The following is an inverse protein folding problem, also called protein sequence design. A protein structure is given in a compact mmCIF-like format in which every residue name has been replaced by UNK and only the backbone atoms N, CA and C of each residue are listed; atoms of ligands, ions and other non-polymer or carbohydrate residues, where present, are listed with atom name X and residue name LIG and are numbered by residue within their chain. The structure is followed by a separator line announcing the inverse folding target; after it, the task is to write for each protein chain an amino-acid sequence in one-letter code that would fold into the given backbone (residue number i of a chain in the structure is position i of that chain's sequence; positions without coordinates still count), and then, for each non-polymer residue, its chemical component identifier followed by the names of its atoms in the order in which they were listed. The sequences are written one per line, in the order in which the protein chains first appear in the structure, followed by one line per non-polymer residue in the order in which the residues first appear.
data_IF_724003761533
#
_entry.id   IF_724003761533
#
_cell.length_a   1.000
_cell.length_b   1.000
_cell.length_c   1.000
_cell.angle_alpha   90.00
_cell.angle_beta   90.00
_cell.angle_gamma   90.00
#
_symmetry.space_group_name_H-M   'P 1'
#
loop_
_entity.id
_entity.type
_entity.pdbx_description
1 polymer ?
#
# COMPACT_ATOMS: atom_id res chain seq x y z
N UNK A 1 23.30 1.89 -20.40
CA UNK A 1 22.06 1.77 -21.17
C UNK A 1 21.57 0.84 -19.40
N UNK A 2 21.82 1.18 -18.33
CA UNK A 2 21.74 -0.03 -17.20
C UNK A 2 21.13 0.67 -15.71
N UNK A 3 20.44 1.67 -16.13
CA UNK A 3 19.66 2.25 -14.92
C UNK A 3 18.31 1.91 -15.11
N UNK A 4 17.32 1.74 -16.46
CA UNK A 4 16.16 1.49 -16.29
C UNK A 4 15.85 0.27 -15.51
N UNK A 5 15.52 1.25 -14.45
CA UNK A 5 14.69 0.85 -13.26
C UNK A 5 13.22 0.28 -14.07
N UNK A 6 12.61 -0.67 -13.19
CA UNK A 6 11.22 -1.79 -13.35
C UNK A 6 10.27 -0.48 -13.48
N UNK A 7 9.19 0.11 -14.44
CA UNK A 7 8.22 0.85 -14.21
C UNK A 7 7.20 -0.34 -13.31
N UNK A 8 6.17 -0.16 -11.83
CA UNK A 8 5.89 -0.96 -10.95
C UNK A 8 4.00 -0.79 -11.31
N UNK A 9 4.04 -1.24 -12.59
CA UNK A 9 2.73 -1.36 -13.22
C UNK A 9 1.67 -0.06 -14.08
N UNK A 10 0.09 0.11 -13.88
CA UNK A 10 -0.15 1.06 -14.92
C UNK A 10 0.29 2.66 -13.91
N UNK A 11 0.14 2.58 -13.03
CA UNK A 11 0.41 3.91 -12.69
C UNK A 11 1.72 4.89 -13.28
N UNK A 12 2.96 3.87 -13.46
CA UNK A 12 4.63 4.47 -14.07
C UNK A 12 4.20 4.00 -15.48
N UNK A 13 2.92 3.21 -16.15
CA UNK A 13 2.63 3.87 -17.86
C UNK A 13 2.40 4.92 -17.92
N UNK A 14 1.19 5.48 -17.33
CA UNK A 14 0.09 6.68 -17.16
C UNK A 14 1.31 7.69 -17.04
N UNK A 15 2.31 8.14 -16.14
CA UNK A 15 3.09 8.56 -15.98
C UNK A 15 3.71 8.96 -16.78
N UNK A 16 4.92 7.43 -17.75
CA UNK A 16 5.13 7.77 -19.11
C UNK A 16 4.48 8.72 -20.21
N UNK A 17 2.86 8.09 -19.81
CA UNK A 17 2.48 8.54 -21.01
C UNK A 17 1.86 10.01 -21.43
N UNK A 18 1.92 10.84 -19.85
CA UNK A 18 1.60 12.41 -19.42
C UNK A 18 3.03 13.08 -19.65
N UNK A 19 4.43 12.14 -19.88
CA UNK A 19 5.83 12.85 -19.79
C UNK A 19 5.92 12.40 -21.65
N UNK A 20 5.23 11.54 -22.11
CA UNK A 20 5.68 11.40 -23.94
C UNK A 20 4.97 12.22 -24.50
N UNK A 21 3.90 13.04 -24.19
CA UNK A 21 2.66 13.56 -24.44
C UNK A 21 2.84 15.09 -24.06
N UNK A 22 3.55 15.43 -23.24
CA UNK A 22 3.64 17.07 -22.46
C UNK A 22 2.73 17.92 -22.40
N UNK A 23 1.45 16.31 -21.61
CA UNK A 23 0.69 17.32 -20.57
C UNK A 23 0.93 17.72 -19.18
N UNK A 24 0.03 18.78 -19.09
CA UNK A 24 0.50 19.14 -17.75
C UNK A 24 -0.64 18.14 -16.79
N UNK A 25 0.89 18.41 -15.41
CA UNK A 25 0.36 16.86 -14.44
C UNK A 25 0.88 17.61 -13.18
N UNK A 26 0.00 17.58 -12.09
CA UNK A 26 1.11 17.42 -10.68
C UNK A 26 0.95 16.41 -10.35
N UNK A 27 2.21 15.87 -9.41
CA UNK A 27 2.73 14.62 -9.26
C UNK A 27 2.66 15.17 -7.36
N UNK A 28 2.29 14.00 -6.80
CA UNK A 28 2.17 13.88 -5.02
C UNK A 28 4.17 13.99 -4.80
N UNK A 29 4.16 14.48 -4.15
CA UNK A 29 5.51 14.51 -3.74
C UNK A 29 6.01 13.15 -2.60
N UNK A 30 4.89 12.83 -2.17
CA UNK A 30 5.29 11.92 -1.06
C UNK A 30 4.79 10.72 -1.77
N UNK A 31 6.24 9.59 -2.06
CA UNK A 31 5.50 8.25 -2.16
C UNK A 31 4.23 7.59 -2.11
N UNK A 32 3.98 6.52 -2.61
CA UNK A 32 2.96 5.49 -2.38
C UNK A 32 3.66 4.74 -1.01
N UNK A 33 2.57 4.72 0.09
CA UNK A 33 2.91 3.90 1.06
C UNK A 33 1.95 2.43 0.92
N UNK A 34 2.43 1.90 1.86
CA UNK A 34 1.77 0.32 1.98
C UNK A 34 0.93 -0.27 3.05
N UNK A 35 -0.17 -0.90 3.32
CA UNK A 35 -1.21 -0.94 4.27
C UNK A 35 -1.23 -2.53 4.34
N UNK A 36 -1.01 -3.23 5.32
CA UNK A 36 -1.04 -4.87 5.53
C UNK A 36 -1.07 -5.21 7.19
N UNK A 37 -0.46 -6.64 6.76
CA UNK A 37 -0.12 -7.03 8.60
C UNK A 37 1.11 -6.68 8.73
N UNK A 38 1.42 -6.56 9.97
CA UNK A 38 2.77 -6.91 11.04
C UNK A 38 2.94 -7.74 11.49
N UNK A 39 3.53 -8.77 11.59
CA UNK A 39 3.71 -9.84 12.39
C UNK A 39 4.89 -9.17 14.00
N UNK A 40 4.48 -8.65 14.93
CA UNK A 40 5.36 -8.82 15.94
C UNK A 40 6.17 -9.49 16.74
N UNK A 41 6.00 -10.49 16.51
CA UNK A 41 7.16 -11.65 16.63
C UNK A 41 8.49 -11.62 15.57
N UNK A 42 8.07 -11.86 14.62
CA UNK A 42 9.26 -11.65 13.39
C UNK A 42 9.99 -10.23 13.25
N UNK A 43 8.67 -9.40 13.76
CA UNK A 43 9.00 -8.00 13.22
C UNK A 43 8.63 -7.67 11.55
N UNK A 44 8.27 -8.66 11.46
CA UNK A 44 7.50 -8.78 9.67
C UNK A 44 6.68 -7.46 8.83
N UNK A 45 6.80 -7.19 7.88
CA UNK A 45 5.25 -6.31 7.13
C UNK A 45 5.00 -6.90 6.23
N UNK A 46 4.40 -7.08 5.81
CA UNK A 46 3.30 -7.57 4.51
C UNK A 46 2.16 -6.80 4.03
N UNK A 47 2.56 -5.85 3.24
CA UNK A 47 1.86 -4.87 2.27
C UNK A 47 0.81 -5.67 1.17
N UNK A 48 -0.58 -5.21 1.41
CA UNK A 48 -0.95 -5.98 0.10
C UNK A 48 -2.03 -4.83 -0.49
N UNK A 49 -1.88 -3.71 0.04
CA UNK A 49 -2.51 -2.26 -0.35
C UNK A 49 -1.98 -0.88 -0.65
N UNK A 50 -2.33 -0.48 -1.51
CA UNK A 50 -1.40 0.68 -2.01
C UNK A 50 -2.42 1.93 -1.13
N UNK A 51 -1.13 2.97 -0.31
CA UNK A 51 -1.38 3.99 0.43
C UNK A 51 -1.43 4.85 -0.72
N UNK A 52 -2.20 6.12 -0.89
CA UNK A 52 -1.78 7.21 -1.89
C UNK A 52 -2.07 8.49 -0.85
N UNK A 53 -1.23 9.75 -0.75
CA UNK A 53 -1.27 10.74 -0.23
C UNK A 53 -1.52 11.99 -0.55
N UNK A 54 -2.69 13.14 -0.18
CA UNK A 54 -2.72 13.92 -0.92
C UNK A 54 -1.18 14.81 -1.15
N UNK A 55 -1.89 16.76 -1.39
CA UNK A 55 -0.65 16.97 -1.53
C UNK A 55 0.28 17.62 -0.19
N UNK A 56 -0.35 17.42 0.97
CA UNK A 56 0.35 17.47 2.15
C UNK A 56 0.98 16.67 2.61
N UNK A 57 0.62 15.65 2.10
CA UNK A 57 1.53 14.21 2.71
C UNK A 57 0.56 13.55 3.41
N UNK A 58 -0.46 13.69 3.87
CA UNK A 58 -1.81 12.92 4.20
C UNK A 58 -2.52 12.00 3.65
N UNK A 59 -2.56 10.81 4.33
CA UNK A 59 -3.63 9.42 3.65
C UNK A 59 -4.66 9.75 3.55
N UNK A 60 -4.77 9.67 1.90
CA UNK A 60 -6.21 10.52 1.31
C UNK A 60 -6.85 9.27 0.27
N UNK A 61 -6.37 7.98 -0.43
CA UNK A 61 -6.73 6.61 -0.22
C UNK A 61 -6.02 5.38 -0.08
N UNK A 62 -6.85 4.46 0.18
CA UNK A 62 -6.22 3.01 0.32
C UNK A 62 -6.93 2.01 -1.11
N UNK A 63 -5.99 1.29 -1.91
CA UNK A 63 -6.21 0.65 -2.82
C UNK A 63 -6.17 -0.99 -2.30
N UNK A 64 -7.42 -1.55 -2.08
CA UNK A 64 -7.03 -3.04 -2.00
C UNK A 64 -6.71 -4.04 -3.61
N UNK A 65 -5.41 -4.06 -3.50
CA UNK A 65 -5.05 -5.18 -4.45
C UNK A 65 -4.95 -6.56 -4.53
N UNK A 66 -3.84 -6.74 -3.94
CA UNK A 66 -3.30 -8.12 -3.77
C UNK A 66 -4.56 -9.21 -2.81
N UNK A 67 -5.33 -8.35 -1.83
CA UNK A 67 -6.81 -8.98 -1.22
C UNK A 67 -8.05 -8.21 -1.52
N UNK A 68 -8.58 -8.49 -2.47
CA UNK A 68 -9.93 -8.25 -2.73
C UNK A 68 -10.66 -9.15 -1.99
N UNK A 69 -11.62 -8.28 -1.53
CA UNK A 69 -13.09 -8.82 -0.57
C UNK A 69 -13.75 -9.89 -1.75
N UNK A 70 -14.37 -10.90 -1.58
CA UNK A 70 -15.20 -11.83 -2.32
C UNK A 70 -16.03 -12.58 -1.43
N UNK A 71 -16.93 -13.54 -1.92
CA UNK A 71 -17.50 -14.24 -0.60
C UNK A 71 -16.84 -15.25 -0.09
N UNK A 72 -17.36 -15.73 1.53
CA UNK A 72 -16.31 -16.24 2.02
C UNK A 72 -14.64 -16.15 2.25
N UNK A 73 -14.19 -14.87 1.96
CA UNK A 73 -12.88 -14.00 1.94
C UNK A 73 -13.64 -12.48 2.96
N UNK A 74 -13.47 -11.95 3.67
CA UNK A 74 -13.76 -11.26 4.09
C UNK A 74 -13.33 -10.32 5.63
N UNK A 75 -12.14 -11.17 5.45
CA UNK A 75 -11.49 -10.87 6.75
C UNK A 75 -10.45 -9.61 6.67
N UNK A 76 -10.28 -9.02 7.63
CA UNK A 76 -9.23 -7.49 7.98
C UNK A 76 -8.19 -8.06 7.37
N UNK A 77 -7.61 -7.05 7.15
CA UNK A 77 -6.10 -7.07 6.17
C UNK A 77 -5.25 -6.16 6.66
N UNK A 78 -5.73 -4.76 7.60
CA UNK A 78 -4.89 -3.44 7.52
C UNK A 78 -4.50 -3.59 9.37
N UNK A 79 -3.23 -3.78 9.93
CA UNK A 79 -3.28 -3.44 11.30
C UNK A 79 -2.29 -2.30 11.13
N UNK A 80 -0.99 -2.49 9.81
CA UNK A 80 -0.49 -1.16 10.07
C UNK A 80 -0.69 -0.50 8.57
N UNK A 81 -0.14 0.69 8.28
CA UNK A 81 -0.01 1.40 7.47
C UNK A 81 1.86 1.85 7.60
N UNK A 82 2.84 1.46 6.23
CA UNK A 82 3.80 1.87 5.81
C UNK A 82 3.92 3.06 5.28
N UNK A 83 4.98 4.05 5.71
CA UNK A 83 4.86 5.55 4.72
C UNK A 83 6.39 5.62 4.72
N UNK A 84 7.25 6.25 3.89
CA UNK A 84 8.09 7.02 3.22
C UNK A 84 8.43 8.00 4.18
N UNK A 85 9.22 8.37 4.94
CA UNK A 85 9.83 9.43 5.50
C UNK A 85 9.67 10.45 5.00
N UNK A 86 8.97 11.79 5.35
CA UNK A 86 9.01 12.97 4.80
C UNK A 86 10.88 12.99 5.23
N UNK A 87 11.20 14.09 4.10
CA UNK A 87 12.93 14.72 3.97
C UNK A 87 14.10 13.41 3.61
N UNK A 88 13.53 12.08 3.62
CA UNK A 88 14.61 11.39 3.05
C UNK A 88 14.70 11.54 1.81
N UNK A 89 16.18 11.32 1.01
CA UNK A 89 15.86 11.05 -0.55
C UNK A 89 15.13 10.09 -1.15
N UNK A 90 14.59 10.89 -2.36
CA UNK A 90 13.75 9.81 -3.04
C UNK A 90 14.63 8.24 -3.95
N UNK A 91 15.84 8.56 -3.85
CA UNK A 91 16.92 7.41 -4.08
C UNK A 91 16.66 6.21 -2.93
N UNK A 92 16.54 6.49 -2.02
CA UNK A 92 16.10 5.28 -1.20
C UNK A 92 14.41 4.37 -0.47
N UNK A 93 14.10 5.56 -1.48
CA UNK A 93 12.63 4.41 -2.05
C UNK A 93 12.75 3.71 -2.72
N UNK A 94 12.36 2.35 -1.87
CA UNK A 94 12.69 0.98 -2.42
C UNK A 94 11.33 0.19 -2.53
N UNK A 95 10.63 0.07 -3.40
CA UNK A 95 9.45 -1.03 -3.67
C UNK A 95 9.92 -2.57 -3.56
N UNK A 96 9.70 -3.05 -2.92
CA UNK A 96 10.37 -4.95 -2.64
C UNK A 96 8.95 -5.68 -2.83
N UNK A 97 8.79 -6.33 -3.62
CA UNK A 97 8.05 -7.71 -3.69
C UNK A 97 8.57 -8.76 -3.12
N UNK A 98 8.15 -9.36 -1.99
CA UNK A 98 8.75 -10.60 -1.61
C UNK A 98 7.71 -11.66 -1.04
N UNK A 99 7.88 -12.79 -1.76
CA UNK A 99 6.88 -14.10 -1.71
C UNK A 99 6.60 -13.94 0.19
N UNK A 100 5.05 -14.49 0.29
CA UNK A 100 4.39 -14.49 1.83
C UNK A 100 6.01 -15.58 2.67
N UNK A 101 6.19 -15.04 3.65
CA UNK A 101 7.20 -15.31 4.25
C UNK A 101 6.47 -16.79 5.30
N UNK A 102 6.77 -17.78 5.71
CA UNK A 102 5.95 -18.40 7.25
C UNK A 102 5.14 -17.91 7.93
N UNK A 103 5.69 -16.55 8.32
CA UNK A 103 4.81 -15.53 8.81
C UNK A 103 3.70 -14.98 8.85
N UNK A 104 3.16 -15.16 6.97
CA UNK A 104 2.19 -14.53 6.27
C UNK A 104 1.63 -15.67 4.90
N UNK A 105 1.16 -17.34 5.70
CA UNK A 105 1.16 -17.92 5.00
C UNK A 105 0.14 -18.10 4.07
N UNK A 106 -1.11 -16.96 4.61
CA UNK A 106 -2.17 -17.13 3.24
C UNK A 106 -1.54 -16.04 2.21
N UNK A 107 -0.80 -15.28 2.61
CA UNK A 107 -0.23 -14.16 1.57
C UNK A 107 0.57 -14.95 0.63
N UNK A 108 0.57 -14.58 -0.82
CA UNK A 108 1.35 -14.76 -1.75
C UNK A 108 2.96 -14.01 -2.10
N UNK A 109 1.63 -12.56 -2.22
CA UNK A 109 2.90 -11.55 -2.30
C UNK A 109 2.73 -10.04 -1.70
N UNK A 110 3.83 -10.02 -1.06
CA UNK A 110 4.07 -8.39 0.20
C UNK A 110 4.76 -7.72 -0.79
N UNK A 111 4.25 -6.33 -0.23
CA UNK A 111 4.52 -4.96 -0.81
C UNK A 111 4.98 -4.36 0.05
N UNK A 112 5.84 -3.61 0.11
CA UNK A 112 6.48 -2.71 1.03
C UNK A 112 7.87 -2.98 1.79
N UNK A 113 8.41 -2.08 2.41
CA UNK A 113 9.94 -2.99 3.19
C UNK A 113 9.15 -4.13 4.56
N UNK A 114 10.10 -4.95 4.63
CA UNK A 114 9.59 -6.37 5.18
C UNK A 114 10.18 -6.07 6.42
N UNK A 115 11.08 -5.65 6.71
CA UNK A 115 11.99 -5.46 7.64
C UNK A 115 12.78 -4.45 8.16
N UNK A 116 13.48 -3.54 7.52
CA UNK A 116 14.20 -2.01 7.63
C UNK A 116 13.41 -0.86 7.28
N UNK A 117 13.20 -0.68 8.73
CA UNK A 117 12.34 0.62 8.58
C UNK A 117 12.42 1.93 8.79
N UNK A 118 14.44 1.56 8.20
CA UNK A 118 15.05 3.03 8.74
C UNK A 118 14.51 4.29 7.79
N UNK A 119 14.37 3.79 6.74
CA UNK A 119 13.34 5.03 5.51
C UNK A 119 12.04 5.41 5.80
N UNK A 120 11.23 4.10 7.02
CA UNK A 120 10.13 4.31 6.49
C UNK A 120 9.09 4.05 7.91
N UNK A 121 7.91 4.97 8.11
CA UNK A 121 6.91 4.62 9.21
C UNK A 121 5.87 4.05 9.16
N UNK A 122 6.13 3.10 10.17
CA UNK A 122 5.03 1.96 10.50
C UNK A 122 4.53 2.27 11.60
N UNK A 123 3.27 2.79 11.21
CA UNK A 123 1.90 3.50 12.18
C UNK A 123 0.59 2.23 12.64
N UNK A 124 0.30 2.16 13.57
CA UNK A 124 -0.94 1.07 13.79
C UNK A 124 -2.25 1.64 12.93
N UNK A 125 -2.97 0.80 12.05
CA UNK A 125 -3.77 1.29 11.54
C UNK A 125 -4.96 2.38 12.48
N UNK A 126 -4.88 1.90 14.04
CA UNK A 126 -5.65 2.55 14.98
C UNK A 126 -5.34 4.01 15.30
N UNK A 127 -3.98 4.30 15.16
CA UNK A 127 -3.63 5.57 15.27
C UNK A 127 -4.14 6.33 14.12
N UNK A 128 -4.62 6.30 13.17
CA UNK A 128 -5.48 6.96 12.15
C UNK A 128 -6.82 7.84 12.19
N UNK A 129 -7.57 8.71 11.79
CA UNK A 129 -8.90 8.98 12.47
C UNK A 129 -9.68 8.19 11.45
N UNK A 130 -8.77 7.02 10.49
CA UNK A 130 -10.00 6.04 9.42
C UNK A 130 -10.13 5.05 10.32
N UNK A 131 -9.38 4.83 11.25
CA UNK A 131 -9.25 3.06 11.63
C UNK A 131 -10.60 2.26 11.47
N UNK A 132 -11.46 2.38 11.38
CA UNK A 132 -12.38 1.81 11.12
C UNK A 132 -12.96 1.41 10.06
N UNK A 133 -12.71 2.23 8.69
CA UNK A 133 -12.40 1.91 7.41
C UNK A 133 -12.78 0.53 7.02
N UNK A 134 -11.98 -0.01 7.37
CA UNK A 134 -11.64 -1.60 6.96
C UNK A 134 -13.20 -2.54 7.50
N UNK A 135 -13.41 -2.29 8.62
CA UNK A 135 -15.00 -2.63 9.13
C UNK A 135 -15.73 -2.38 8.19
N UNK A 136 -16.27 -0.51 7.98
CA UNK A 136 -17.19 0.09 7.22
C UNK A 136 -17.20 -0.76 5.74
N UNK A 137 -16.27 -1.05 4.84
CA UNK A 137 -16.08 -1.50 3.42
C UNK A 137 -16.28 -3.26 3.99
N UNK A 138 -15.62 -3.98 4.70
CA UNK A 138 -16.82 -5.50 4.82
C UNK A 138 -18.17 -5.16 5.46
N UNK A 139 -18.84 -4.56 6.18
CA UNK A 139 -19.98 -3.84 6.32
C UNK A 139 -21.11 -3.83 4.70
N UNK A 140 -20.41 -2.63 3.78
CA UNK A 140 -20.56 -2.48 2.54
C UNK A 140 -21.03 -3.47 1.71
N UNK A 141 -19.63 -4.54 1.97
CA UNK A 141 -19.11 -5.73 0.63
C UNK A 141 -20.42 -6.57 1.20
N UNK A 142 -20.75 -6.95 2.62
CA UNK A 142 -21.96 -7.57 3.05
C UNK A 142 -23.28 -7.31 2.68
N UNK A 143 -23.49 -5.81 2.50
CA UNK A 143 -24.98 -5.53 2.71
C UNK A 143 -25.38 -5.92 1.14
N UNK A 144 -24.05 -5.60 0.17
CA UNK A 144 -23.97 -6.08 -1.21
C UNK A 144 -24.11 -7.23 -1.87
N UNK A 145 -24.20 -8.14 -0.60
CA UNK A 145 -24.27 -10.07 -1.11
C UNK A 145 -25.87 -10.10 -1.19
N UNK A 146 -26.48 -8.99 0.07
CA UNK A 146 -28.01 -9.27 0.14
C UNK A 146 -28.79 -9.02 -0.73
N UNK A 147 -28.07 -8.01 -1.81
CA UNK A 147 -29.00 -7.67 -2.95
C UNK A 147 -29.20 -8.74 -4.06
N UNK A 148 -28.52 -10.13 -3.97
CA UNK A 148 -28.36 -11.03 -4.92
C UNK A 148 -29.63 -11.95 -4.45
#
# INVERSE_FOLDING_TARGET
MDDLKLVWGDKDLFRLAWLKTNSTFYWSARPAGSAGRFDPVSGRFCGGSIVQHDPAGEVLFLHRNARKLRQGHVEKHWTHIEQFKVGVDLSEYTMSSVIGAPDFPDLRNCYGEDKNYTYYDLTPIEDFPFAVIEDRLIMYFNAGLSFK
#
